data_IF_573925018650
#
_entry.id   IF_573925018650
#
_cell.length_a   1.000
_cell.length_b   1.000
_cell.length_c   1.000
_cell.angle_alpha   90.00
_cell.angle_beta   90.00
_cell.angle_gamma   90.00
#
_symmetry.space_group_name_H-M   'P 1'
#
loop_
_entity.id
_entity.type
_entity.pdbx_description
1 polymer ?
#
# COMPACT_ATOMS: atom_id res chain seq x y z
N UNK A 1 -14.27 -40.94 -2.85
CA UNK A 1 -14.91 -39.08 -3.60
C UNK A 1 -13.59 -38.36 -2.31
N UNK A 2 -12.38 -37.68 -2.79
CA UNK A 2 -11.18 -37.19 -2.21
C UNK A 2 -11.58 -36.24 -1.37
N UNK A 3 -10.75 -36.38 -0.25
CA UNK A 3 -10.52 -34.99 0.69
C UNK A 3 -10.22 -33.73 0.18
N UNK A 4 -10.77 -33.21 -0.02
CA UNK A 4 -10.81 -31.70 0.28
C UNK A 4 -9.56 -31.54 1.59
N UNK A 5 -8.48 -31.21 0.85
CA UNK A 5 -7.33 -30.54 1.77
C UNK A 5 -6.92 -29.18 2.31
N UNK A 6 -7.94 -28.61 2.90
CA UNK A 6 -8.05 -26.98 3.15
C UNK A 6 -6.62 -27.09 3.98
N UNK A 7 -5.79 -26.89 3.45
CA UNK A 7 -4.29 -26.03 3.71
C UNK A 7 -5.07 -24.75 4.34
N UNK A 8 -5.07 -24.68 5.84
CA UNK A 8 -5.48 -23.40 6.68
C UNK A 8 -3.74 -23.12 6.80
N UNK A 9 -3.78 -21.65 6.41
CA UNK A 9 -2.65 -21.00 6.72
C UNK A 9 -2.27 -20.86 8.42
N UNK A 10 -1.43 -21.47 9.09
CA UNK A 10 -1.38 -21.83 10.86
C UNK A 10 -1.16 -20.22 10.83
N UNK A 11 -2.36 -19.57 11.25
CA UNK A 11 -2.33 -18.19 11.83
C UNK A 11 -1.53 -18.24 13.05
N UNK A 12 -0.78 -17.67 13.77
CA UNK A 12 -0.13 -17.00 14.70
C UNK A 12 -0.67 -16.72 15.83
N UNK A 13 -1.17 -15.36 15.23
CA UNK A 13 -1.60 -14.28 16.03
C UNK A 13 -3.14 -14.20 15.85
N UNK A 14 -4.34 -13.55 16.70
CA UNK A 14 -5.09 -13.30 15.90
C UNK A 14 -5.61 -12.36 14.89
N UNK A 15 -4.91 -11.49 14.99
CA UNK A 15 -5.11 -10.30 14.31
C UNK A 15 -5.02 -10.69 12.61
N UNK A 16 -4.33 -12.01 12.63
CA UNK A 16 -4.04 -12.59 11.34
C UNK A 16 -5.32 -13.43 10.68
N UNK A 17 -6.34 -13.50 11.65
CA UNK A 17 -7.37 -14.68 11.01
C UNK A 17 -8.24 -13.29 10.24
N UNK A 18 -8.07 -13.89 9.35
CA UNK A 18 -9.59 -13.03 8.12
C UNK A 18 -10.75 -13.51 8.69
N UNK A 19 -11.42 -14.27 9.51
CA UNK A 19 -12.91 -14.59 9.46
C UNK A 19 -12.87 -13.60 10.76
N UNK A 20 -12.06 -13.09 11.37
CA UNK A 20 -12.84 -12.40 12.90
C UNK A 20 -12.98 -10.58 11.84
N UNK A 21 -13.54 -9.86 13.07
CA UNK A 21 -13.68 -8.30 12.37
C UNK A 21 -12.31 -7.58 12.46
N UNK A 22 -12.63 -6.63 11.42
CA UNK A 22 -11.33 -5.85 11.26
C UNK A 22 -11.33 -5.11 13.02
N UNK A 23 -12.03 -4.60 13.66
CA UNK A 23 -12.03 -4.05 15.20
C UNK A 23 -10.89 -5.24 15.99
N UNK A 24 -11.89 -6.62 15.84
CA UNK A 24 -10.91 -7.59 16.67
C UNK A 24 -9.77 -8.08 16.27
N UNK A 25 -9.23 -7.71 15.19
CA UNK A 25 -7.89 -7.97 14.82
C UNK A 25 -6.86 -7.05 15.13
N UNK A 26 -7.52 -5.53 14.97
CA UNK A 26 -6.50 -4.08 15.25
C UNK A 26 -6.74 -4.14 16.88
N UNK A 27 -7.64 -4.65 17.41
CA UNK A 27 -7.42 -4.34 19.21
C UNK A 27 -6.06 -5.76 19.33
N UNK A 28 -6.18 -6.68 19.07
CA UNK A 28 -5.19 -8.14 19.41
C UNK A 28 -4.06 -7.57 18.97
N UNK A 29 -3.61 -7.13 17.77
CA UNK A 29 -2.73 -6.23 17.79
C UNK A 29 -2.18 -5.19 18.20
N UNK A 30 -3.03 -4.05 18.78
CA UNK A 30 -2.53 -2.98 19.30
C UNK A 30 -2.37 -3.37 20.92
N UNK A 31 -3.03 -4.43 21.19
CA UNK A 31 -2.80 -4.86 22.74
C UNK A 31 -1.25 -5.70 22.95
N UNK A 32 -0.72 -6.06 22.05
CA UNK A 32 0.38 -6.94 21.48
C UNK A 32 1.94 -6.04 21.19
N UNK A 33 1.29 -4.81 21.00
CA UNK A 33 2.58 -3.90 20.74
C UNK A 33 3.25 -3.48 21.91
N UNK A 34 4.58 -3.56 22.47
CA UNK A 34 4.91 -2.40 23.38
C UNK A 34 4.64 -0.63 22.91
N UNK A 35 4.46 0.18 24.12
CA UNK A 35 4.36 1.20 24.03
C UNK A 35 5.95 2.28 22.92
N UNK A 36 6.87 1.26 22.71
CA UNK A 36 7.60 1.71 21.47
C UNK A 36 7.51 1.31 20.19
N UNK A 37 6.85 0.35 20.03
CA UNK A 37 6.59 0.12 18.75
C UNK A 37 4.97 0.63 18.11
N UNK A 38 4.09 0.91 19.25
CA UNK A 38 3.19 1.98 19.17
C UNK A 38 3.80 3.19 18.79
N UNK A 39 4.21 4.15 19.22
CA UNK A 39 4.99 5.09 18.88
C UNK A 39 5.95 5.32 17.64
N UNK A 40 6.46 4.17 17.05
CA UNK A 40 7.20 3.74 16.01
C UNK A 40 6.04 4.07 14.77
N UNK A 41 4.69 3.42 14.97
CA UNK A 41 3.94 2.62 13.75
C UNK A 41 3.37 4.08 13.67
N UNK A 42 3.58 5.59 14.12
CA UNK A 42 2.53 6.73 13.88
C UNK A 42 3.20 7.89 12.80
N UNK A 43 4.37 7.20 12.00
CA UNK A 43 4.70 7.57 11.57
C UNK A 43 4.92 7.10 9.29
N UNK A 44 4.57 8.16 8.44
CA UNK A 44 4.62 7.49 7.51
C UNK A 44 5.80 6.11 6.56
N UNK A 45 6.82 6.44 7.53
CA UNK A 45 7.54 5.29 7.46
C UNK A 45 7.85 4.39 8.67
N UNK A 46 6.70 3.88 8.92
CA UNK A 46 6.37 2.98 9.90
C UNK A 46 7.02 1.55 9.74
N UNK A 47 8.22 1.11 10.84
CA UNK A 47 9.80 0.03 10.49
C UNK A 47 8.16 -1.29 11.19
N UNK A 48 9.39 -2.22 10.32
CA UNK A 48 9.09 -3.41 10.58
C UNK A 48 9.06 -4.22 12.38
N UNK A 49 8.14 -4.79 12.52
CA UNK A 49 7.48 -5.62 14.18
C UNK A 49 8.28 -6.85 13.85
N UNK A 50 9.30 -7.62 13.52
CA UNK A 50 9.93 -8.96 12.85
C UNK A 50 9.05 -9.92 14.10
N UNK A 51 9.58 -9.08 15.77
CA UNK A 51 8.43 -10.20 16.79
C UNK A 51 6.60 -10.77 16.21
N UNK A 52 6.43 -9.78 15.56
CA UNK A 52 4.62 -9.95 15.40
C UNK A 52 4.80 -10.24 13.68
N UNK A 53 5.90 -10.39 12.80
CA UNK A 53 5.94 -10.63 11.64
C UNK A 53 5.47 -9.56 11.17
N UNK A 54 4.84 -8.80 11.28
CA UNK A 54 4.80 -7.75 10.51
C UNK A 54 6.24 -7.04 9.67
N UNK A 55 5.59 -6.77 8.50
CA UNK A 55 6.71 -6.15 7.57
C UNK A 55 6.43 -4.72 7.90
N UNK A 56 7.71 -3.13 7.26
CA UNK A 56 7.33 -2.41 7.16
C UNK A 56 6.66 -1.78 6.41
N UNK A 57 6.49 -0.29 6.61
CA UNK A 57 5.13 0.07 5.59
C UNK A 57 5.29 1.01 5.37
N UNK A 58 5.26 1.80 4.14
CA UNK A 58 4.97 3.00 4.14
C UNK A 58 3.82 3.77 3.28
N UNK A 59 2.96 4.65 3.98
CA UNK A 59 2.16 4.82 3.63
C UNK A 59 1.68 6.19 2.65
N UNK A 60 2.67 6.83 2.76
CA UNK A 60 3.00 7.96 1.92
C UNK A 60 3.27 7.60 0.63
N UNK A 61 2.04 8.27 -0.21
CA UNK A 61 1.26 8.06 -1.76
C UNK A 61 0.75 9.14 -2.00
N UNK A 62 0.77 9.34 -3.62
CA UNK A 62 0.19 10.87 -3.86
C UNK A 62 -0.56 10.31 -5.59
N UNK A 63 -1.76 10.66 -5.17
CA UNK A 63 -2.74 10.05 -6.41
C UNK A 63 -3.31 11.50 -7.27
N UNK A 64 -2.71 12.77 -6.49
CA UNK A 64 -3.62 14.07 -7.38
C UNK A 64 -4.43 14.06 -8.74
N UNK A 65 -3.53 13.54 -9.58
CA UNK A 65 -3.99 13.20 -11.26
C UNK A 65 -3.00 12.05 -11.72
N UNK A 66 -3.26 11.27 -11.09
CA UNK A 66 -2.24 10.16 -11.54
C UNK A 66 -1.39 9.10 -10.48
N UNK A 67 -0.69 8.62 -10.77
CA UNK A 67 0.06 7.79 -9.17
C UNK A 67 1.44 8.38 -9.63
N UNK A 68 1.91 9.14 -7.94
CA UNK A 68 3.45 9.83 -8.00
C UNK A 68 4.37 8.94 -7.34
N UNK A 69 5.13 9.46 -7.46
CA UNK A 69 6.44 8.76 -7.16
C UNK A 69 6.93 7.40 -7.12
N UNK A 70 6.04 6.41 -8.51
CA UNK A 70 6.34 5.01 -7.93
C UNK A 70 6.29 4.64 -9.86
N UNK A 71 7.19 5.52 -10.43
CA UNK A 71 7.80 5.44 -11.70
C UNK A 71 6.85 5.84 -12.64
N UNK A 72 6.83 5.19 -13.62
CA UNK A 72 6.07 5.69 -15.10
C UNK A 72 4.76 5.18 -14.66
N UNK A 73 3.47 6.20 -14.66
CA UNK A 73 2.40 6.22 -14.47
C UNK A 73 1.14 7.14 -15.28
N UNK A 74 0.08 7.16 -15.52
CA UNK A 74 -0.98 7.57 -16.40
C UNK A 74 -0.75 9.13 -15.75
N UNK A 75 -0.99 10.25 -16.64
CA UNK A 75 -0.84 11.76 -16.05
C UNK A 75 -1.76 12.46 -16.45
N UNK A 76 -3.01 13.06 -15.82
CA UNK A 76 -3.81 13.18 -16.48
C UNK A 76 -4.03 15.02 -15.70
N UNK A 77 -5.06 15.61 -16.70
CA UNK A 77 -5.22 17.08 -16.42
C UNK A 77 -5.16 17.07 -14.56
N UNK A 78 -4.63 18.40 -14.33
CA UNK A 78 -4.69 18.55 -13.22
C UNK A 78 -5.65 19.29 -12.27
N UNK A 79 -5.77 19.18 -11.12
CA UNK A 79 -7.99 19.18 -10.52
C UNK A 79 -8.97 20.44 -11.16
N UNK A 80 -7.75 21.89 -11.70
CA UNK A 80 -8.84 22.75 -11.79
C UNK A 80 -8.68 22.54 -13.12
N UNK A 81 -8.62 21.78 -14.16
CA UNK A 81 -8.39 20.91 -15.82
C UNK A 81 -9.43 20.31 -15.39
N UNK A 82 -9.67 18.97 -14.47
CA UNK A 82 -10.61 18.35 -14.27
C UNK A 82 -11.81 18.91 -13.72
N UNK A 83 -11.86 19.57 -13.00
CA UNK A 83 -12.75 20.95 -12.84
C UNK A 83 -13.71 21.43 -13.13
N UNK A 84 -12.91 21.75 -14.45
CA UNK A 84 -13.25 22.72 -15.52
C UNK A 84 -14.23 21.83 -16.37
N UNK A 85 -14.61 20.35 -16.51
CA UNK A 85 -15.64 19.26 -17.12
C UNK A 85 -16.81 19.63 -16.59
N UNK A 86 -16.91 19.67 -15.40
CA UNK A 86 -18.21 19.69 -14.61
C UNK A 86 -18.68 18.42 -14.95
N UNK A 87 -18.50 17.00 -15.14
CA UNK A 87 -18.51 15.70 -15.04
C UNK A 87 -18.32 14.69 -14.18
N UNK A 88 -19.26 14.66 -13.02
CA UNK A 88 -18.33 13.83 -11.83
C UNK A 88 -18.12 12.25 -12.32
N UNK A 89 -19.05 11.66 -13.22
CA UNK A 89 -18.79 10.38 -14.14
C UNK A 89 -17.08 10.51 -14.32
N UNK A 90 -16.88 11.53 -15.13
CA UNK A 90 -15.24 11.36 -15.64
C UNK A 90 -14.28 11.74 -14.61
N UNK A 91 -14.65 12.03 -13.23
CA UNK A 91 -13.84 11.77 -12.14
C UNK A 91 -14.13 10.65 -11.47
N UNK A 92 -15.15 10.15 -11.76
CA UNK A 92 -14.86 8.82 -11.02
C UNK A 92 -14.14 7.51 -11.67
N UNK A 93 -14.63 7.78 -12.93
CA UNK A 93 -13.65 7.03 -14.33
C UNK A 93 -11.76 7.17 -14.08
N UNK A 94 -11.81 8.31 -13.91
CA UNK A 94 -10.13 8.69 -13.72
C UNK A 94 -9.73 8.07 -12.13
N UNK A 95 -10.67 8.15 -11.59
CA UNK A 95 -10.35 7.36 -10.05
C UNK A 95 -10.74 6.21 -10.04
N UNK A 96 -10.88 5.19 -11.16
CA UNK A 96 -10.77 4.11 -11.19
C UNK A 96 -9.54 3.92 -11.80
N UNK A 97 -9.48 4.18 -12.72
CA UNK A 97 -7.97 4.34 -13.65
C UNK A 97 -6.70 4.38 -12.77
N UNK A 98 -6.82 5.33 -12.07
CA UNK A 98 -5.37 5.63 -10.81
C UNK A 98 -5.58 4.92 -9.73
N UNK A 99 -6.79 3.92 -9.44
CA UNK A 99 -6.68 3.02 -8.46
C UNK A 99 -6.33 1.73 -9.14
N UNK A 100 -6.51 1.38 -10.21
CA UNK A 100 -6.39 0.02 -10.64
C UNK A 100 -4.36 0.11 -11.08
N UNK A 101 -3.89 1.13 -11.29
CA UNK A 101 -2.35 1.44 -11.56
C UNK A 101 -2.17 1.03 -10.28
N UNK A 102 -2.34 2.54 -9.29
CA UNK A 102 -2.00 1.73 -7.59
C UNK A 102 -1.79 0.62 -7.22
N UNK A 103 -3.07 -0.10 -7.42
CA UNK A 103 -2.80 -1.83 -7.10
C UNK A 103 -1.69 -2.04 -7.57
N UNK A 104 -1.56 -2.16 -9.08
CA UNK A 104 -1.04 -3.25 -9.48
C UNK A 104 0.62 -2.70 -9.56
N UNK A 105 0.87 -1.06 -8.72
CA UNK A 105 2.18 -0.78 -8.74
C UNK A 105 2.47 -1.36 -6.93
N UNK A 106 1.78 -1.38 -6.68
CA UNK A 106 1.87 -1.57 -5.37
C UNK A 106 2.30 -3.59 -4.82
N UNK A 107 1.57 -4.05 -6.18
CA UNK A 107 1.89 -6.10 -5.98
C UNK A 107 3.56 -5.82 -6.90
N UNK A 108 3.68 -4.93 -7.81
CA UNK A 108 5.01 -4.48 -8.00
C UNK A 108 6.24 -4.91 -7.17
N UNK A 109 5.96 -3.38 -6.72
CA UNK A 109 6.76 -3.06 -5.51
C UNK A 109 7.10 -4.58 -3.95
N UNK A 110 5.67 -5.12 -4.09
CA UNK A 110 5.54 -6.29 -2.98
C UNK A 110 6.72 -7.26 -3.50
N UNK A 111 6.21 -7.66 -4.76
CA UNK A 111 7.71 -8.85 -5.31
C UNK A 111 8.62 -8.60 -5.48
N UNK A 112 8.97 -6.74 -5.32
CA UNK A 112 10.49 -6.70 -5.83
C UNK A 112 11.06 -6.53 -4.55
N UNK A 113 10.12 -6.91 -2.61
CA UNK A 113 10.48 -6.97 -1.56
C UNK A 113 10.52 -5.63 -1.03
N UNK A 114 10.09 -4.57 -2.13
CA UNK A 114 10.27 -2.85 -1.58
C UNK A 114 8.92 -2.76 -1.18
N UNK A 115 8.83 -2.53 0.79
CA UNK A 115 7.78 -2.21 0.84
C UNK A 115 7.65 -0.69 1.46
N UNK A 116 9.11 -0.09 1.42
CA UNK A 116 8.97 1.41 1.71
C UNK A 116 9.34 2.19 0.24
N UNK A 117 7.78 2.43 -0.30
CA UNK A 117 7.49 3.79 -1.41
C UNK A 117 8.40 4.69 -0.53
N UNK A 118 8.96 5.35 -1.68
CA UNK A 118 10.06 6.34 -0.98
C UNK A 118 11.66 7.00 -0.23
N UNK A 119 11.94 5.15 -0.16
CA UNK A 119 13.07 4.86 0.21
C UNK A 119 14.02 4.46 -1.27
N UNK A 120 15.01 5.31 -1.50
CA UNK A 120 15.47 5.67 -2.53
C UNK A 120 15.26 5.61 -3.73
N UNK A 121 14.95 6.37 -4.78
CA UNK A 121 15.18 6.78 -5.54
C UNK A 121 16.92 7.35 -5.96
N UNK A 122 17.62 6.53 -5.87
CA UNK A 122 19.21 7.73 -5.75
C UNK A 122 18.74 7.88 -7.19
N UNK A 123 19.79 9.36 -7.21
CA UNK A 123 20.14 9.78 -8.34
C UNK A 123 20.64 9.12 -9.58
N UNK A 124 21.31 8.35 -9.19
CA UNK A 124 21.95 7.20 -10.18
C UNK A 124 21.32 6.51 -10.93
N UNK A 125 19.83 5.90 -9.97
CA UNK A 125 18.71 5.12 -11.23
C UNK A 125 18.21 6.01 -12.11
N UNK A 126 18.11 6.69 -12.57
CA UNK A 126 17.47 8.04 -13.02
C UNK A 126 18.39 8.02 -14.69
N UNK A 127 20.02 7.77 -14.29
CA UNK A 127 20.90 8.43 -15.45
C UNK A 127 20.56 7.39 -16.61
N UNK A 128 19.58 5.98 -16.69
CA UNK A 128 19.70 5.23 -17.72
C UNK A 128 18.28 5.04 -18.87
N UNK A 129 17.39 6.07 -17.71
CA UNK A 129 15.78 6.29 -18.51
C UNK A 129 15.76 7.64 -18.83
N UNK A 130 17.06 8.45 -19.38
CA UNK A 130 16.67 9.32 -20.54
C UNK A 130 17.85 9.02 -21.88
N UNK A 131 17.41 8.76 -22.74
CA UNK A 131 17.73 8.17 -23.87
C UNK A 131 16.35 7.95 -24.75
#
# INVERSE_FOLDING_TARGET
MNSCNSNKKKVAFQFQDESLSTEARVNDLVSRLTLKEKISQLRYDAPAIERLGIPEYNWWNECLHGVARAGEATVFPQAIGMGATWNPDLIFEMGTAVSDEARAKHHQFVKEGKRRMGARFNILDTQHQYF
#
